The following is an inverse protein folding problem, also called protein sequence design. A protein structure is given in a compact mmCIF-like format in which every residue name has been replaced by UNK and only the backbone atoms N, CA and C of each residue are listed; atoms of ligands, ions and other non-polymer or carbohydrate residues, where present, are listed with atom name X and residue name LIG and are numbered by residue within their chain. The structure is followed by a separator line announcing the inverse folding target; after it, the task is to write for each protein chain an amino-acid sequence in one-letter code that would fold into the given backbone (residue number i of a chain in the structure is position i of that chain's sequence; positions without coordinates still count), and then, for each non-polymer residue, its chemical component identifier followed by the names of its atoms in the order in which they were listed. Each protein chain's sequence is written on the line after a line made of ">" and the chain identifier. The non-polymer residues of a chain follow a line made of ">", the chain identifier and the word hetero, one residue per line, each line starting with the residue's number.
data_IF_506294755288
#
_entry.id   IF_506294755288
#
_cell.length_a   1.000
_cell.length_b   1.000
_cell.length_c   1.000
_cell.angle_alpha   90.00
_cell.angle_beta   90.00
_cell.angle_gamma   90.00
#
_symmetry.space_group_name_H-M   'P 1'
#
loop_
_entity.id
_entity.type
_entity.pdbx_description
1 polymer ?
#
# COMPACT_ATOMS: atom_id res chain seq x y z
N UNK A 1 14.04 9.88 -12.06
CA UNK A 1 12.65 9.53 -11.12
C UNK A 1 11.90 8.95 -12.79
N UNK A 2 12.45 8.81 -14.10
CA UNK A 2 11.92 8.05 -14.90
C UNK A 2 11.13 6.33 -14.83
N UNK A 3 12.63 6.05 -13.95
CA UNK A 3 12.45 4.65 -13.94
C UNK A 3 11.19 4.23 -12.86
N UNK A 4 10.91 4.57 -11.83
CA UNK A 4 10.18 4.49 -10.77
C UNK A 4 8.44 4.48 -11.27
N UNK A 5 8.69 5.71 -12.34
CA UNK A 5 7.08 6.18 -12.92
C UNK A 5 6.95 4.84 -13.94
N UNK A 6 7.67 4.35 -14.54
CA UNK A 6 8.14 3.48 -16.25
C UNK A 6 7.51 2.06 -15.18
N UNK A 7 8.14 1.86 -13.79
CA UNK A 7 7.58 0.50 -13.40
C UNK A 7 6.28 0.71 -12.73
N UNK A 8 5.85 1.97 -12.31
CA UNK A 8 4.31 1.90 -11.70
C UNK A 8 3.74 2.24 -12.25
N UNK A 9 3.60 3.05 -13.36
CA UNK A 9 2.86 3.46 -13.98
C UNK A 9 2.38 2.87 -15.18
N UNK A 10 1.09 2.84 -15.19
CA UNK A 10 0.42 1.34 -16.57
C UNK A 10 0.35 0.11 -16.09
N UNK A 11 1.43 -0.32 -15.22
CA UNK A 11 1.71 -2.36 -14.49
C UNK A 11 1.07 -2.02 -13.50
N UNK A 12 -0.55 -2.80 -13.08
CA UNK A 12 -1.14 -3.25 -12.31
C UNK A 12 -0.40 -4.33 -11.38
N UNK A 13 0.39 -4.89 -12.14
CA UNK A 13 0.67 -6.09 -11.50
C UNK A 13 1.75 -5.75 -10.61
N UNK A 14 2.27 -4.75 -10.85
CA UNK A 14 3.42 -3.67 -9.62
C UNK A 14 3.03 -3.37 -8.51
N UNK A 15 1.78 -2.58 -8.77
CA UNK A 15 1.29 -1.81 -7.89
C UNK A 15 0.81 -3.38 -7.06
N UNK A 16 0.23 -4.24 -6.99
CA UNK A 16 -0.53 -5.24 -6.21
C UNK A 16 1.02 -6.14 -5.52
N UNK A 17 2.43 -5.99 -6.33
CA UNK A 17 4.15 -6.69 -5.93
C UNK A 17 3.73 -5.14 -4.23
N UNK A 18 3.59 -4.27 -3.91
CA UNK A 18 3.75 -3.14 -3.02
C UNK A 18 2.40 -3.86 -2.20
N UNK A 19 1.45 -4.07 -2.12
CA UNK A 19 0.21 -4.62 -1.11
C UNK A 19 0.54 -5.93 -0.65
N UNK A 20 1.64 -6.93 -0.94
CA UNK A 20 2.45 -7.98 -0.10
C UNK A 20 2.77 -7.80 0.59
N UNK A 21 3.88 -7.20 1.31
CA UNK A 21 4.74 -6.71 2.42
C UNK A 21 3.47 -6.35 3.61
N UNK A 22 2.75 -5.22 3.07
CA UNK A 22 1.45 -4.81 3.62
C UNK A 22 0.41 -6.19 4.30
N UNK A 23 0.31 -7.16 3.59
CA UNK A 23 -0.67 -8.11 3.84
C UNK A 23 0.09 -8.79 4.56
N UNK A 24 1.55 -9.50 4.39
CA UNK A 24 2.21 -10.21 5.13
C UNK A 24 2.51 -9.73 6.47
N UNK A 25 2.60 -8.45 6.66
CA UNK A 25 2.61 -7.63 8.03
C UNK A 25 1.40 -7.85 8.49
N UNK A 26 0.30 -7.28 7.98
CA UNK A 26 -1.15 -7.61 8.60
C UNK A 26 -1.31 -8.82 9.76
N UNK A 27 -0.84 -9.62 8.55
CA UNK A 27 -0.74 -11.05 9.15
C UNK A 27 0.21 -12.09 10.15
N UNK A 28 1.14 -10.61 10.84
CA UNK A 28 2.68 -11.32 11.37
C UNK A 28 2.27 -11.73 12.70
N UNK A 29 2.98 -12.97 12.92
CA UNK A 29 2.32 -13.87 14.33
C UNK A 29 2.41 -12.48 15.66
N UNK A 30 3.62 -11.94 15.76
CA UNK A 30 3.91 -11.49 16.64
C UNK A 30 2.75 -9.96 16.98
N UNK A 31 1.48 -10.14 16.32
CA UNK A 31 0.25 -9.03 16.56
C UNK A 31 -0.15 -10.22 17.46
N UNK A 32 0.04 -11.31 17.68
CA UNK A 32 -0.92 -12.34 19.05
C UNK A 32 -1.06 -11.45 19.79
N UNK A 33 -2.51 -11.40 20.82
CA UNK A 33 -3.36 -11.21 22.08
C UNK A 33 -2.85 -10.23 22.90
N UNK A 34 -1.97 -9.58 22.77
CA UNK A 34 -1.48 -7.98 23.33
C UNK A 34 -0.68 -6.90 22.76
N UNK A 35 -0.61 -7.09 21.24
CA UNK A 35 0.03 -6.27 20.48
C UNK A 35 -1.01 -5.62 19.49
N UNK A 36 -1.20 -4.10 20.48
CA UNK A 36 -1.98 -2.84 19.79
C UNK A 36 -2.29 -3.21 18.47
N UNK A 37 -3.94 -3.42 18.67
CA UNK A 37 -5.03 -3.78 17.43
C UNK A 37 -4.91 -2.52 16.45
N UNK A 38 -4.20 -1.29 16.82
CA UNK A 38 -4.10 -0.11 16.08
C UNK A 38 -3.03 -0.58 15.15
N UNK A 39 -1.87 -0.98 15.17
CA UNK A 39 -0.72 -1.44 14.48
C UNK A 39 -1.03 -2.31 13.30
N UNK A 40 -1.67 -3.46 13.44
CA UNK A 40 -2.49 -4.52 12.87
C UNK A 40 -3.75 -3.90 12.18
N UNK A 41 -4.51 -2.61 12.13
CA UNK A 41 -5.31 -1.74 11.48
C UNK A 41 -4.87 -0.74 10.82
N UNK A 42 -4.35 -0.07 11.12
CA UNK A 42 -2.92 0.33 10.07
C UNK A 42 -2.41 -0.38 8.90
N UNK A 43 -2.05 -1.43 8.57
CA UNK A 43 -1.41 -2.43 8.35
C UNK A 43 -2.98 -2.52 7.14
N UNK A 44 -3.77 -3.29 7.70
CA UNK A 44 -4.85 -3.95 6.84
C UNK A 44 -5.57 -2.82 6.22
N UNK A 45 -5.19 -1.29 6.50
CA UNK A 45 -6.08 -0.06 5.95
C UNK A 45 -5.04 0.02 4.79
N UNK A 46 -3.51 -0.11 4.74
CA UNK A 46 -2.68 -0.30 3.72
C UNK A 46 -2.73 -0.64 2.71
N UNK A 47 -2.80 -2.32 3.14
CA UNK A 47 -2.97 -3.35 2.45
C UNK A 47 -4.25 -2.93 1.30
N UNK A 48 -5.30 -2.98 1.95
CA UNK A 48 -6.96 -2.19 1.34
C UNK A 48 -6.80 -1.20 0.39
N UNK A 49 -5.79 -0.34 0.70
CA UNK A 49 -6.05 1.12 -0.01
C UNK A 49 -5.25 0.38 -1.45
N UNK A 50 -4.13 0.05 -0.95
CA UNK A 50 -3.33 -0.20 -2.29
C UNK A 50 -3.66 -1.27 -3.13
N UNK A 51 -5.01 -2.63 -2.55
CA UNK A 51 -6.03 -3.49 -3.34
C UNK A 51 -6.80 -2.62 -4.32
N UNK A 52 -7.21 -1.82 -3.65
CA UNK A 52 -8.45 -1.01 -4.34
C UNK A 52 -7.80 -0.04 -5.30
N UNK A 53 -6.55 0.51 -5.02
CA UNK A 53 -5.50 1.29 -6.08
C UNK A 53 -5.29 0.26 -7.88
N UNK A 54 -4.72 -0.94 -7.33
CA UNK A 54 -4.63 -1.54 -7.94
C UNK A 54 -6.13 -2.28 -9.10
N UNK A 55 -7.09 -2.30 -8.44
CA UNK A 55 -8.18 -2.81 -8.86
C UNK A 55 -8.65 -1.72 -9.89
N UNK A 56 -8.90 -0.51 -8.83
CA UNK A 56 -8.84 0.75 -10.08
C UNK A 56 -8.38 1.18 -10.87
N UNK A 57 -6.93 0.97 -11.24
CA UNK A 57 -6.09 1.01 -11.96
C UNK A 57 -6.57 -0.25 -13.48
N UNK A 58 -6.42 -1.64 -12.93
CA UNK A 58 -6.80 -2.58 -13.83
C UNK A 58 -8.02 -2.17 -14.39
N UNK A 59 -9.26 -1.85 -13.73
CA UNK A 59 -10.63 -1.19 -14.03
C UNK A 59 -10.06 0.11 -15.14
N UNK A 60 -9.95 0.82 -15.19
CA UNK A 60 -9.33 2.16 -15.79
C UNK A 60 -9.04 1.64 -17.31
N UNK A 61 -7.64 0.93 -16.94
CA UNK A 61 -7.10 0.32 -18.19
C UNK A 61 -7.89 -0.67 -19.31
N UNK A 62 -9.10 -1.73 -18.34
CA UNK A 62 -9.70 -2.20 -18.97
C UNK A 62 -10.99 -1.89 -19.94
N UNK A 63 -11.53 -0.72 -19.67
CA UNK A 63 -12.69 0.44 -19.81
C UNK A 63 -11.69 1.69 -21.09
N UNK A 64 -10.54 2.02 -20.75
CA UNK A 64 -9.67 2.91 -21.50
C UNK A 64 -8.39 2.11 -21.97
N UNK A 65 -8.32 1.43 -22.63
CA UNK A 65 -6.84 1.05 -22.97
C UNK A 65 -5.86 2.27 -23.16
N UNK A 66 -4.73 2.69 -23.01
CA UNK A 66 -3.99 3.96 -23.08
C UNK A 66 -4.06 4.68 -22.89
N UNK A 67 -5.09 4.85 -21.47
CA UNK A 67 -5.54 6.02 -20.81
C UNK A 67 -4.07 6.79 -20.05
N UNK A 68 -3.76 7.89 -19.99
CA UNK A 68 -2.60 8.42 -19.34
C UNK A 68 -2.84 8.57 -17.54
N UNK A 69 -2.93 7.90 -16.70
CA UNK A 69 -3.29 7.76 -15.59
C UNK A 69 -2.23 8.43 -14.80
N UNK A 70 -1.58 9.32 -15.25
CA UNK A 70 -0.04 10.08 -14.69
C UNK A 70 -0.85 11.24 -13.47
N UNK A 71 -1.87 11.36 -14.12
CA UNK A 71 -2.44 12.39 -12.72
C UNK A 71 -2.90 12.03 -11.34
N UNK A 72 -2.96 10.42 -11.15
CA UNK A 72 -2.87 9.44 -10.27
C UNK A 72 -0.98 9.63 -9.25
N UNK A 73 -0.76 10.13 -9.68
CA UNK A 73 0.51 10.00 -9.09
C UNK A 73 1.16 10.94 -8.36
N UNK A 74 -0.12 12.27 -9.02
CA UNK A 74 -0.18 13.48 -7.96
C UNK A 74 -0.75 13.65 -7.02
N UNK A 75 -1.71 13.01 -7.23
CA UNK A 75 -3.25 13.00 -6.33
C UNK A 75 -2.79 11.69 -5.59
N UNK A 76 -2.96 10.51 -5.92
CA UNK A 76 -3.35 9.02 -5.23
C UNK A 76 -1.97 8.28 -4.26
N UNK A 77 -1.21 8.93 -4.88
CA UNK A 77 0.26 8.25 -4.79
C UNK A 77 1.09 9.31 -2.94
N UNK A 78 0.47 10.40 -3.16
CA UNK A 78 0.97 10.47 -1.72
C UNK A 78 -0.01 10.52 -0.78
N UNK A 79 -1.12 10.14 -1.18
CA UNK A 79 -1.75 9.12 0.02
C UNK A 79 -1.81 8.14 0.29
N UNK A 80 -1.32 7.51 -0.67
CA UNK A 80 -0.59 6.01 -0.26
C UNK A 80 0.47 5.88 0.34
N UNK A 81 1.43 6.84 0.12
CA UNK A 81 2.63 6.75 0.40
C UNK A 81 2.38 7.59 2.06
N UNK A 82 1.67 8.43 2.46
CA UNK A 82 1.29 8.60 3.43
C UNK A 82 0.58 7.63 4.68
N UNK A 83 -0.43 6.91 4.01
CA UNK A 83 -0.69 5.77 4.97
C UNK A 83 0.35 4.77 4.97
N UNK A 84 1.10 4.58 4.21
CA UNK A 84 2.35 3.20 4.13
C UNK A 84 3.30 3.71 5.07
N UNK A 85 3.73 5.29 5.22
CA UNK A 85 4.78 5.37 6.09
C UNK A 85 3.74 5.50 7.68
N UNK A 86 2.72 5.88 8.14
CA UNK A 86 1.52 5.67 8.90
C UNK A 86 2.03 4.21 9.50
N UNK A 87 1.34 3.62 8.70
CA UNK A 87 1.22 1.56 9.00
C UNK A 87 2.34 1.60 9.35
N UNK A 88 3.75 1.80 8.50
CA UNK A 88 5.40 1.27 8.69
C UNK A 88 5.47 1.78 10.04
N UNK A 89 5.37 3.26 10.59
CA UNK A 89 6.08 3.74 11.78
C UNK A 89 4.86 3.23 12.71
N UNK A 90 3.45 2.63 13.12
CA UNK A 90 3.11 2.29 13.97
C UNK A 90 3.22 0.40 14.21
N UNK A 91 3.79 -0.38 13.46
CA UNK A 91 4.28 -1.23 12.82
C UNK A 91 5.85 -1.35 13.64
N UNK A 92 6.65 -0.26 13.48
CA UNK A 92 8.14 -0.15 13.98
C UNK A 92 7.90 0.33 15.39
N UNK A 93 7.29 1.30 15.96
CA UNK A 93 6.57 1.43 17.31
C UNK A 93 6.51 0.72 18.24
N UNK A 94 5.50 -0.73 17.56
CA UNK A 94 5.49 -1.92 18.55
C UNK A 94 6.75 -2.39 18.68
N UNK A 95 7.98 -2.67 18.44
CA UNK A 95 9.43 -2.82 18.38
C UNK A 95 10.01 -2.48 19.44
N UNK A 96 9.46 -1.13 19.34
CA UNK A 96 10.63 -0.19 20.59
C UNK A 96 9.96 0.04 21.36
N UNK A 97 8.92 -0.45 22.04
CA UNK A 97 7.96 -0.19 23.11
C UNK A 97 8.10 -1.50 24.17
N UNK A 98 8.55 -2.72 23.49
CA UNK A 98 9.16 -3.79 23.81
C UNK A 98 10.07 -3.66 25.01
N UNK A 99 10.84 -2.51 25.13
CA UNK A 99 12.37 -2.89 26.02
C UNK A 99 11.62 -1.71 27.32
#
# INVERSE_FOLDING_TARGET
>A
METLASFFVGQPLNILLVAVPFVLAAWWPRYSATALPRARRAMTWAAAAWLAYAAWEALVQWRTPGADIRVDLLVIWPVLGLLSLYAVWRWLAMFTKTR
#
